data_IF_247430941478
#
_entry.id   IF_247430941478
#
_cell.length_a   1.000
_cell.length_b   1.000
_cell.length_c   1.000
_cell.angle_alpha   90.00
_cell.angle_beta   90.00
_cell.angle_gamma   90.00
#
_symmetry.space_group_name_H-M   'P 1'
#
loop_
_entity.id
_entity.type
_entity.pdbx_description
1 polymer ?
#
# COMPACT_ATOMS: atom_id res chain seq x y z
N UNK A 1 15.97 -46.65 -25.01
CA UNK A 1 16.82 -46.35 -24.41
C UNK A 1 16.48 -45.06 -24.03
N UNK A 2 16.02 -43.95 -24.09
CA UNK A 2 16.30 -42.53 -23.97
C UNK A 2 15.25 -41.42 -23.95
N UNK A 3 14.09 -41.91 -23.88
CA UNK A 3 12.97 -41.29 -23.91
C UNK A 3 12.69 -40.43 -22.36
N UNK A 4 13.34 -41.48 -21.39
CA UNK A 4 12.50 -41.60 -20.37
C UNK A 4 13.77 -40.58 -18.95
N UNK A 5 14.55 -40.05 -19.29
CA UNK A 5 15.35 -38.90 -19.19
C UNK A 5 14.91 -37.46 -19.83
N UNK A 6 14.34 -37.83 -20.66
CA UNK A 6 14.30 -36.30 -20.93
C UNK A 6 12.32 -35.70 -19.95
N UNK A 7 11.86 -36.68 -19.84
CA UNK A 7 10.79 -35.77 -19.17
C UNK A 7 10.76 -35.83 -17.66
N UNK A 8 11.96 -36.25 -17.20
CA UNK A 8 12.33 -35.47 -15.82
C UNK A 8 13.14 -34.36 -16.07
N UNK A 9 13.62 -33.78 -17.08
CA UNK A 9 14.07 -32.44 -16.65
C UNK A 9 13.36 -31.01 -17.48
N UNK A 10 11.76 -31.83 -17.74
CA UNK A 10 10.99 -30.59 -17.89
C UNK A 10 10.22 -30.15 -16.89
N UNK A 11 10.28 -30.93 -15.53
CA UNK A 11 9.07 -30.50 -14.42
C UNK A 11 9.96 -29.44 -13.23
N UNK A 12 11.19 -29.02 -13.68
CA UNK A 12 12.03 -28.42 -12.54
C UNK A 12 12.17 -26.76 -12.92
N UNK A 13 11.14 -26.02 -13.60
CA UNK A 13 11.63 -25.00 -14.22
C UNK A 13 10.55 -23.89 -13.86
N UNK A 14 9.23 -23.80 -12.80
CA UNK A 14 8.72 -23.02 -12.92
C UNK A 14 7.90 -22.52 -11.31
N UNK A 15 9.23 -22.48 -9.80
CA UNK A 15 8.78 -21.68 -9.09
C UNK A 15 9.19 -20.13 -9.09
N UNK A 16 8.24 -19.52 -10.25
CA UNK A 16 8.50 -18.16 -10.14
C UNK A 16 7.40 -17.73 -8.72
N UNK A 17 8.31 -17.57 -7.58
CA UNK A 17 8.23 -16.71 -6.21
C UNK A 17 7.16 -15.56 -6.56
N UNK A 18 5.92 -14.92 -6.08
CA UNK A 18 4.88 -14.56 -6.17
C UNK A 18 5.35 -12.79 -5.38
N UNK A 19 6.16 -12.26 -5.83
CA UNK A 19 6.82 -11.07 -6.00
C UNK A 19 5.23 -10.24 -5.54
N UNK A 20 4.61 -9.90 -4.52
CA UNK A 20 4.26 -8.83 -3.96
C UNK A 20 4.73 -7.35 -3.89
N UNK A 21 4.99 -6.53 -4.65
CA UNK A 21 4.81 -5.38 -4.29
C UNK A 21 3.94 -4.70 -3.77
N UNK A 22 4.44 -3.93 -2.40
CA UNK A 22 3.88 -2.99 -1.46
C UNK A 22 3.98 -2.40 -2.28
N UNK A 23 2.98 -1.09 -2.55
CA UNK A 23 2.99 0.44 -2.61
C UNK A 23 4.00 0.99 -1.05
N UNK A 24 4.77 1.80 -1.78
CA UNK A 24 5.19 2.62 -1.15
C UNK A 24 5.25 4.28 -1.01
N UNK A 25 5.98 4.66 -0.33
CA UNK A 25 5.72 6.59 -0.45
C UNK A 25 7.06 6.94 0.09
N UNK A 26 7.56 8.10 -0.23
CA UNK A 26 8.85 8.31 0.48
C UNK A 26 8.18 10.07 0.90
N UNK A 27 8.66 9.96 1.94
CA UNK A 27 8.57 11.15 2.88
C UNK A 27 9.72 11.22 3.30
N UNK A 28 10.42 11.99 2.24
CA UNK A 28 12.05 13.05 2.88
C UNK A 28 13.17 11.68 2.70
N UNK A 29 13.73 11.16 3.41
CA UNK A 29 14.70 10.31 3.88
C UNK A 29 14.01 8.89 4.36
N UNK A 30 12.73 9.22 4.77
CA UNK A 30 11.79 7.87 5.13
C UNK A 30 11.23 7.52 4.20
N UNK A 31 10.70 5.66 4.38
CA UNK A 31 9.56 5.58 4.03
C UNK A 31 8.39 4.83 4.70
N UNK A 32 7.37 5.34 3.73
CA UNK A 32 5.95 4.39 4.15
C UNK A 32 5.16 3.53 3.35
N UNK A 33 4.92 2.37 3.89
CA UNK A 33 4.62 1.17 3.18
C UNK A 33 2.73 0.81 3.33
N UNK A 34 1.96 -0.28 2.83
CA UNK A 34 1.12 -0.39 3.16
C UNK A 34 1.29 -0.78 4.29
N UNK A 35 0.06 -0.85 5.23
CA UNK A 35 -0.02 -1.37 6.57
C UNK A 35 0.79 -0.52 7.45
N UNK A 36 1.25 0.19 7.49
CA UNK A 36 2.18 1.26 8.14
C UNK A 36 0.72 2.00 8.87
N UNK A 37 1.21 2.42 10.32
CA UNK A 37 -0.29 2.83 11.18
C UNK A 37 0.12 4.04 11.12
N UNK A 38 -1.43 4.83 11.24
CA UNK A 38 -1.43 6.22 11.28
C UNK A 38 -0.23 6.81 12.26
N UNK A 39 0.10 6.67 12.92
CA UNK A 39 0.84 7.35 13.98
C UNK A 39 2.58 7.40 13.74
N UNK A 40 2.84 5.76 12.76
CA UNK A 40 4.24 5.51 12.63
C UNK A 40 4.18 6.83 10.96
N UNK A 41 2.97 6.94 10.41
CA UNK A 41 3.09 7.61 9.01
C UNK A 41 3.14 8.89 9.63
N UNK A 42 2.75 9.56 10.63
CA UNK A 42 2.73 11.01 10.94
C UNK A 42 4.31 11.20 11.48
N UNK A 43 5.09 10.17 12.25
CA UNK A 43 6.31 10.29 12.31
C UNK A 43 6.88 10.47 11.51
N UNK A 44 6.60 9.68 10.40
CA UNK A 44 7.68 9.77 9.07
C UNK A 44 7.33 11.00 7.82
N UNK A 45 6.20 11.52 8.09
CA UNK A 45 5.78 12.29 6.44
C UNK A 45 5.52 13.56 7.54
N UNK A 46 5.31 13.91 8.59
CA UNK A 46 4.68 14.98 9.30
C UNK A 46 3.31 15.16 9.28
N UNK A 47 2.39 16.03 9.37
CA UNK A 47 1.06 16.33 9.24
C UNK A 47 0.67 17.19 7.75
N UNK A 48 -0.30 16.06 7.61
CA UNK A 48 -0.56 16.49 5.88
C UNK A 48 -1.33 17.32 6.06
N UNK A 49 -1.73 18.17 4.94
CA UNK A 49 -2.59 19.09 4.52
C UNK A 49 -3.73 19.15 4.83
N UNK A 50 -4.57 17.93 5.13
CA UNK A 50 -5.87 17.88 5.48
C UNK A 50 -6.04 16.31 5.50
N UNK A 51 -7.08 16.23 6.76
CA UNK A 51 -7.55 14.75 6.79
C UNK A 51 -8.92 14.58 7.32
N UNK A 52 -9.31 13.82 6.11
CA UNK A 52 -10.79 13.89 5.69
C UNK A 52 -11.29 12.20 5.98
N UNK A 53 -12.32 12.51 6.90
CA UNK A 53 -13.33 11.39 7.36
C UNK A 53 -14.11 10.64 6.13
N UNK A 54 -13.45 9.83 5.51
CA UNK A 54 -14.88 9.50 3.85
C UNK A 54 -15.98 8.78 4.74
N UNK A 55 -15.85 8.02 6.03
CA UNK A 55 -16.83 7.63 6.48
C UNK A 55 -16.61 6.04 7.18
N UNK A 56 -17.30 5.23 7.26
CA UNK A 56 -17.23 3.74 7.69
C UNK A 56 -17.20 3.09 6.63
N UNK A 57 -16.22 1.48 7.13
CA UNK A 57 -16.62 -0.01 6.19
C UNK A 57 -16.85 -0.55 7.69
N UNK A 58 -17.62 -1.92 7.06
CA UNK A 58 -17.72 -3.04 7.85
C UNK A 58 -16.47 -4.22 7.25
N UNK A 59 -15.69 -4.71 8.09
CA UNK A 59 -14.83 -5.69 8.23
C UNK A 59 -15.52 -6.94 7.12
N UNK A 60 -14.86 -7.45 6.50
CA UNK A 60 -14.96 -8.44 5.94
C UNK A 60 -16.39 -9.52 6.29
N UNK A 61 -15.67 -9.99 7.84
CA UNK A 61 -16.62 -10.53 8.21
C UNK A 61 -17.99 -10.31 9.09
N UNK A 62 -18.04 -8.69 8.52
CA UNK A 62 -19.10 -7.96 9.31
C UNK A 62 -19.39 -7.81 11.01
N UNK A 63 -17.88 -7.96 11.50
CA UNK A 63 -18.35 -8.48 13.29
C UNK A 63 -17.51 -6.69 13.68
N UNK A 64 -17.03 -6.12 12.95
CA UNK A 64 -16.04 -5.13 13.00
C UNK A 64 -16.48 -3.44 12.15
N UNK A 65 -16.76 -2.45 12.46
CA UNK A 65 -17.04 -1.61 11.86
C UNK A 65 -15.97 -0.56 12.38
N UNK A 66 -14.84 0.04 11.06
CA UNK A 66 -14.26 1.04 11.08
C UNK A 66 -14.08 1.85 10.30
N UNK A 67 -13.03 3.29 10.94
CA UNK A 67 -13.75 4.66 10.14
C UNK A 67 -12.28 4.25 9.09
N UNK A 68 -12.87 5.22 7.86
CA UNK A 68 -11.81 5.49 6.84
C UNK A 68 -11.45 6.85 6.67
N UNK A 69 -10.35 6.92 6.39
CA UNK A 69 -9.82 8.44 6.53
C UNK A 69 -9.11 8.36 5.16
N UNK A 70 -8.99 9.51 4.35
CA UNK A 70 -8.04 10.54 3.32
C UNK A 70 -7.01 11.56 3.91
N UNK A 71 -5.99 10.92 4.08
CA UNK A 71 -4.81 12.04 4.06
C UNK A 71 -4.22 12.87 2.88
N UNK A 72 -4.00 13.97 2.99
CA UNK A 72 -3.88 14.74 1.78
C UNK A 72 -2.21 15.10 1.98
N UNK A 73 -1.29 15.09 0.97
CA UNK A 73 0.00 15.37 0.70
C UNK A 73 0.56 16.31 0.15
N UNK A 74 1.44 17.29 -0.15
CA UNK A 74 1.40 17.94 -0.50
C UNK A 74 1.15 19.23 -1.32
N UNK A 75 1.36 20.34 -2.46
CA UNK A 75 1.75 19.33 -3.57
C UNK A 75 3.70 19.36 -3.37
N UNK A 76 4.35 18.69 -3.42
CA UNK A 76 5.42 18.37 -3.54
C UNK A 76 5.75 18.29 -5.32
N UNK A 77 6.62 19.67 -5.90
CA UNK A 77 6.55 19.76 -7.37
C UNK A 77 5.62 19.18 -7.90
N UNK A 78 4.61 19.81 -7.87
CA UNK A 78 3.06 19.84 -8.31
C UNK A 78 2.35 18.55 -8.44
N UNK A 79 2.56 17.78 -7.34
CA UNK A 79 1.94 16.31 -7.25
C UNK A 79 1.76 16.15 -5.57
N UNK A 80 0.29 15.82 -5.41
CA UNK A 80 -0.50 15.50 -4.32
C UNK A 80 -0.43 13.84 -4.65
N UNK A 81 -0.16 13.39 -3.18
CA UNK A 81 -0.69 12.54 -2.54
C UNK A 81 -1.69 12.46 -1.30
N UNK A 82 -2.38 10.98 -1.86
CA UNK A 82 -3.41 10.58 -1.58
C UNK A 82 -3.40 9.74 -0.43
N UNK A 83 -3.52 9.70 0.58
CA UNK A 83 -3.43 8.06 1.69
C UNK A 83 -4.45 7.66 2.29
N UNK A 84 -5.07 6.20 1.86
CA UNK A 84 -6.34 5.80 2.62
C UNK A 84 -5.81 5.32 3.52
N UNK A 85 -6.47 5.48 4.68
CA UNK A 85 -6.55 4.60 6.04
C UNK A 85 -7.69 4.02 6.52
N UNK A 86 -7.61 2.52 6.80
CA UNK A 86 -8.99 1.68 7.23
C UNK A 86 -8.29 1.49 8.86
N UNK A 87 -9.52 2.21 9.76
CA UNK A 87 -9.17 1.97 11.38
C UNK A 87 -7.65 2.85 11.76
N UNK A 88 -6.49 2.09 11.38
CA UNK A 88 -5.46 2.79 11.66
C UNK A 88 -3.98 2.25 10.96
N UNK A 89 -4.77 1.47 9.74
CA UNK A 89 -3.40 1.05 8.94
C UNK A 89 -3.69 1.48 7.52
N UNK A 90 -2.66 1.64 7.09
CA UNK A 90 -2.64 2.71 5.54
C UNK A 90 -2.42 1.11 4.29
N UNK A 91 -3.93 1.75 3.53
CA UNK A 91 -4.12 0.79 2.49
C UNK A 91 -4.07 1.56 1.25
N UNK A 92 -3.87 2.34 0.95
CA UNK A 92 -3.74 3.18 -0.51
C UNK A 92 -2.86 4.19 -0.11
N UNK A 93 -2.02 4.30 -1.73
CA UNK A 93 -1.19 5.33 -1.85
C UNK A 93 -1.44 5.96 -2.99
N UNK A 94 -2.10 6.59 -3.41
CA UNK A 94 -2.37 7.53 -4.95
C UNK A 94 -1.47 8.64 -4.54
N UNK A 95 -0.76 8.56 -5.93
CA UNK A 95 -0.21 10.24 -6.79
C UNK A 95 -1.30 10.95 -7.61
N UNK A 96 -1.21 12.24 -7.79
CA UNK A 96 -2.40 13.43 -8.48
C UNK A 96 -1.11 14.13 -8.75
N UNK A 97 -1.12 14.54 -10.03
CA UNK A 97 -0.77 16.09 -10.52
C UNK A 97 -1.61 17.31 -10.07
N UNK A 98 -1.55 18.43 -9.89
CA UNK A 98 -1.99 19.14 -9.74
C UNK A 98 -2.46 19.79 -11.40
N UNK A 99 -3.81 20.28 -11.18
CA UNK A 99 -4.17 20.89 -12.35
C UNK A 99 -3.41 22.77 -12.89
#
# INVERSE_FOLDING_TARGET
MTHRKWLAAMALTFVAGQASASDTLRCGSQLISLGDRASEVLNKCGEPVSRDVLGYKRSANRREEFQVEEWTYGPNNGMYQYLRFEGNRLKQIDSKRGN
#
